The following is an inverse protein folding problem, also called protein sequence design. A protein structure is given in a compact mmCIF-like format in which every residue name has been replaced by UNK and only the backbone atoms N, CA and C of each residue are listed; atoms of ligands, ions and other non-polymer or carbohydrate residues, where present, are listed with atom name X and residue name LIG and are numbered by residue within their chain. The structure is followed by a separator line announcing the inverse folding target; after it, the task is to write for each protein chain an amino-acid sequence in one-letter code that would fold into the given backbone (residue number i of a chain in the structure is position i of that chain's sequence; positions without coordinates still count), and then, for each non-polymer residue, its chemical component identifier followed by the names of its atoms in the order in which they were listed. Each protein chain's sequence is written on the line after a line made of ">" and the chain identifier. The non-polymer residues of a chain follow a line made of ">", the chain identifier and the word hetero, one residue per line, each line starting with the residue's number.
data_IF_161690585865
#
_entry.id   IF_161690585865
#
_cell.length_a   1.000
_cell.length_b   1.000
_cell.length_c   1.000
_cell.angle_alpha   90.00
_cell.angle_beta   90.00
_cell.angle_gamma   90.00
#
_symmetry.space_group_name_H-M   'P 1'
#
loop_
_entity.id
_entity.type
_entity.pdbx_description
1 polymer ?
#
# COMPACT_ATOMS: atom_id res chain seq x y z
N UNK A 1 6.17 24.39 -5.39
CA UNK A 1 6.38 23.66 -7.07
C UNK A 1 6.70 22.42 -6.21
N UNK A 2 5.89 21.64 -7.17
CA UNK A 2 5.78 20.27 -6.99
C UNK A 2 7.56 19.81 -7.75
N UNK A 3 8.11 19.13 -7.08
CA UNK A 3 9.46 18.89 -8.03
C UNK A 3 9.36 17.17 -8.43
N UNK A 4 8.75 17.11 -9.88
CA UNK A 4 8.62 16.04 -10.60
C UNK A 4 9.94 15.53 -10.21
N UNK A 5 10.09 13.87 -9.86
CA UNK A 5 11.09 13.03 -9.92
C UNK A 5 11.90 12.53 -11.80
N UNK A 6 11.84 13.71 -12.04
CA UNK A 6 12.64 13.74 -12.95
C UNK A 6 11.54 12.96 -14.77
N UNK A 7 10.72 13.05 -14.24
CA UNK A 7 9.46 11.91 -15.18
C UNK A 7 8.49 13.00 -15.76
N UNK A 8 7.61 12.83 -16.56
CA UNK A 8 6.21 13.70 -17.16
C UNK A 8 5.30 13.45 -16.10
N UNK A 9 4.25 14.17 -15.82
CA UNK A 9 3.40 14.32 -14.82
C UNK A 9 2.16 12.84 -15.39
N UNK A 10 2.37 12.31 -16.56
CA UNK A 10 1.47 10.95 -16.95
C UNK A 10 2.57 10.04 -16.88
N UNK A 11 3.76 10.26 -16.88
CA UNK A 11 5.00 9.06 -16.43
C UNK A 11 4.63 8.85 -14.93
N UNK A 12 4.90 9.76 -14.01
CA UNK A 12 4.24 9.19 -12.58
C UNK A 12 3.12 8.84 -12.12
N UNK A 13 2.10 9.15 -12.58
CA UNK A 13 0.75 8.69 -12.61
C UNK A 13 0.77 7.44 -12.92
N UNK A 14 1.57 6.87 -13.82
CA UNK A 14 1.70 5.49 -14.33
C UNK A 14 2.62 4.84 -13.05
N UNK A 15 3.28 5.12 -13.37
CA UNK A 15 4.21 4.65 -11.77
C UNK A 15 3.47 4.60 -10.74
N UNK A 16 2.38 5.00 -10.12
CA UNK A 16 2.07 5.36 -8.88
C UNK A 16 1.02 4.47 -8.89
N UNK A 17 0.06 4.39 -10.28
CA UNK A 17 -0.75 2.96 -10.34
C UNK A 17 0.06 1.25 -10.32
N UNK A 18 0.87 1.55 -10.82
CA UNK A 18 1.54 0.06 -11.15
C UNK A 18 1.70 -0.67 -9.79
N UNK A 19 1.78 0.74 -9.10
CA UNK A 19 2.53 0.68 -7.28
C UNK A 19 1.36 0.64 -6.52
N UNK A 20 -0.03 -0.10 -7.44
CA UNK A 20 -1.26 0.21 -6.72
C UNK A 20 -1.60 1.44 -5.92
N UNK A 21 -1.01 2.32 -6.14
CA UNK A 21 -1.30 3.73 -5.51
C UNK A 21 -2.61 4.67 -6.13
N UNK A 22 -3.48 4.98 -5.54
CA UNK A 22 -4.14 6.12 -6.25
C UNK A 22 -3.68 7.47 -5.49
N UNK A 23 -3.22 8.16 -7.50
CA UNK A 23 -2.72 9.18 -7.00
C UNK A 23 -3.66 10.24 -6.16
N UNK A 24 -4.72 10.47 -6.03
CA UNK A 24 -6.05 11.21 -5.44
C UNK A 24 -5.57 11.49 -3.75
N UNK A 25 -5.27 10.12 -2.93
CA UNK A 25 -4.98 10.31 -1.93
C UNK A 25 -3.70 10.42 -1.19
N UNK A 26 -2.73 10.97 -2.33
CA UNK A 26 -1.42 11.24 -1.77
C UNK A 26 -1.61 13.06 -2.51
N UNK A 27 -2.15 13.68 -3.07
CA UNK A 27 -2.24 14.99 -3.05
C UNK A 27 -3.07 15.54 -2.78
N UNK A 28 -4.37 14.81 -2.06
CA UNK A 28 -4.77 15.48 -0.80
C UNK A 28 -4.61 15.41 0.65
N UNK A 29 -3.42 14.86 0.84
CA UNK A 29 -2.72 14.17 1.99
C UNK A 29 -3.71 13.67 2.78
N UNK A 30 -4.11 12.81 2.47
CA UNK A 30 -5.93 11.50 3.20
C UNK A 30 -4.59 10.14 3.47
N UNK A 31 -4.02 10.34 4.34
CA UNK A 31 -3.03 8.87 4.64
C UNK A 31 -4.23 7.92 5.04
N UNK A 32 -5.45 7.93 5.20
CA UNK A 32 -6.44 7.00 6.24
C UNK A 32 -6.97 6.29 4.10
N UNK A 33 -7.39 7.57 3.50
CA UNK A 33 -7.84 6.73 2.51
C UNK A 33 -6.86 6.13 1.52
N UNK A 34 -5.08 6.49 1.59
CA UNK A 34 -4.53 6.01 0.96
C UNK A 34 -4.31 4.45 1.45
N UNK A 35 -4.35 4.27 3.07
CA UNK A 35 -3.91 3.05 3.92
C UNK A 35 -5.22 2.10 3.14
N UNK A 36 -6.33 2.76 4.04
CA UNK A 36 -7.41 1.32 3.30
C UNK A 36 -7.77 1.62 1.89
N UNK A 37 -7.50 2.20 1.25
CA UNK A 37 -7.56 1.83 -0.46
C UNK A 37 -6.47 0.87 -1.17
N UNK A 38 -5.41 1.16 -0.59
CA UNK A 38 -4.11 0.26 -0.77
C UNK A 38 -4.48 -0.98 -0.04
N UNK A 39 -4.93 -1.65 1.15
CA UNK A 39 -4.85 -2.66 1.65
C UNK A 39 -5.79 -3.45 0.63
N UNK A 40 -7.07 -2.60 0.21
CA UNK A 40 -8.33 -3.44 -0.13
C UNK A 40 -7.81 -4.02 -1.14
N UNK A 41 -7.39 -3.05 -2.39
CA UNK A 41 -6.46 -3.50 -3.78
C UNK A 41 -5.29 -4.47 -3.41
N UNK A 42 -4.99 -4.65 -2.59
CA UNK A 42 -3.58 -5.51 -2.16
C UNK A 42 -4.65 -6.59 -1.81
N UNK A 43 -5.37 -6.85 -1.33
CA UNK A 43 -6.14 -8.12 -0.54
C UNK A 43 -6.50 -8.51 -2.00
N UNK A 44 -7.45 -7.73 -2.45
CA UNK A 44 -7.99 -8.52 -4.16
C UNK A 44 -7.44 -9.17 -5.23
N UNK A 45 -6.03 -8.45 -5.17
CA UNK A 45 -5.03 -9.30 -6.11
C UNK A 45 -4.45 -10.51 -5.43
N UNK A 46 -4.52 -10.36 -4.25
CA UNK A 46 -4.06 -11.88 -3.54
C UNK A 46 -5.24 -13.25 -3.38
N UNK A 47 -6.39 -12.46 -3.37
CA UNK A 47 -7.47 -12.91 -3.59
C UNK A 47 -7.83 -13.84 -4.89
N UNK A 48 -7.14 -12.96 -5.70
CA UNK A 48 -7.69 -13.42 -7.05
C UNK A 48 -6.51 -14.38 -7.59
N UNK A 49 -5.46 -14.19 -7.38
CA UNK A 49 -4.28 -14.66 -7.60
C UNK A 49 -4.35 -16.41 -6.84
N UNK A 50 -4.68 -16.59 -5.65
CA UNK A 50 -5.09 -17.74 -4.83
C UNK A 50 -6.57 -18.34 -4.92
N UNK A 51 -7.33 -17.48 -5.65
CA UNK A 51 -8.64 -17.79 -5.75
C UNK A 51 -9.16 -18.12 -4.42
N UNK A 52 -9.18 -17.02 -3.23
CA UNK A 52 -9.46 -17.37 -1.96
C UNK A 52 -10.08 -16.23 -1.45
N UNK A 53 -10.83 -16.08 -0.84
CA UNK A 53 -11.26 -15.05 0.01
C UNK A 53 -10.50 -14.67 1.40
N UNK A 54 -10.53 -13.76 1.50
CA UNK A 54 -9.88 -12.95 2.83
C UNK A 54 -10.94 -12.36 3.46
N UNK A 55 -10.73 -12.67 4.66
CA UNK A 55 -11.90 -12.41 5.93
C UNK A 55 -11.34 -10.10 5.86
N UNK A 56 -12.34 -9.50 5.65
CA UNK A 56 -12.57 -8.36 6.09
C UNK A 56 -12.75 -7.50 7.96
N UNK A 57 -12.00 -7.51 8.41
CA UNK A 57 -12.38 -6.74 9.88
C UNK A 57 -11.65 -8.39 10.75
N UNK A 58 -11.05 -8.76 10.64
CA UNK A 58 -10.90 -10.32 11.61
C UNK A 58 -9.06 -9.36 12.03
N UNK A 59 -9.24 -9.31 13.16
CA UNK A 59 -7.72 -9.35 14.33
C UNK A 59 -6.89 -10.96 13.90
N UNK A 60 -6.30 -11.17 12.65
CA UNK A 60 -5.62 -12.59 13.19
C UNK A 60 -4.46 -12.08 13.60
N UNK A 61 -4.05 -13.19 14.40
CA UNK A 61 -3.10 -12.67 15.19
C UNK A 61 -1.78 -13.37 13.83
N UNK A 62 -0.38 -12.31 13.86
CA UNK A 62 0.52 -12.52 13.33
C UNK A 62 1.33 -13.77 13.60
N UNK A 63 1.15 -14.45 12.33
CA UNK A 63 2.19 -15.58 12.79
C UNK A 63 3.92 -15.01 12.69
N UNK A 64 4.22 -14.75 13.83
CA UNK A 64 5.95 -14.32 14.40
C UNK A 64 5.49 -14.06 15.66
N UNK A 65 6.99 -13.91 16.44
CA UNK A 65 7.18 -12.97 17.48
C UNK A 65 8.10 -12.11 16.85
N UNK A 66 7.88 -11.33 17.21
CA UNK A 66 9.11 -9.78 16.70
C UNK A 66 10.31 -10.20 17.87
N UNK A 67 11.11 -9.87 17.14
CA UNK A 67 12.75 -10.34 18.00
C UNK A 67 12.81 -8.85 17.62
N UNK A 68 13.37 -7.72 18.94
CA UNK A 68 14.40 -6.89 18.95
C UNK A 68 15.33 -7.08 18.34
N UNK A 69 15.61 -6.45 17.77
CA UNK A 69 17.16 -6.39 16.98
C UNK A 69 18.10 -5.80 18.69
N UNK A 70 19.07 -6.73 19.40
CA UNK A 70 19.68 -6.21 20.39
C UNK A 70 20.87 -4.42 19.51
N UNK A 71 20.38 -3.76 19.79
CA UNK A 71 21.09 -2.64 19.28
C UNK A 71 22.67 -2.74 19.47
N UNK A 72 23.73 -2.87 18.96
CA UNK A 72 24.97 -3.17 19.63
C UNK A 72 25.44 -1.53 19.81
N UNK A 73 25.86 -1.75 21.06
CA UNK A 73 26.38 -0.26 21.89
C UNK A 73 27.44 -0.02 21.31
#
# INVERSE_FOLDING_TARGET
>A
MQKHAGVSDEEFHEILKSHILTPRFLYTDNFMGFFNDRKEKLLQRIENAMNKSIPRGVVLAEDGIYIEEETEE
#
